data_IF_093504515844
#
_entry.id   IF_093504515844
#
_cell.length_a   1.000
_cell.length_b   1.000
_cell.length_c   1.000
_cell.angle_alpha   90.00
_cell.angle_beta   90.00
_cell.angle_gamma   90.00
#
_symmetry.space_group_name_H-M   'P 1'
#
loop_
_entity.id
_entity.type
_entity.pdbx_description
1 polymer ?
#
# COMPACT_ATOMS: atom_id res chain seq x y z
N UNK A 1 -3.34 29.92 -6.64
CA UNK A 1 -2.61 30.07 -7.87
C UNK A 1 -2.76 31.17 -9.14
N UNK A 2 -4.45 30.71 -9.32
CA UNK A 2 -4.57 31.31 -10.52
C UNK A 2 -5.51 32.92 -10.17
N UNK A 3 -5.63 32.88 -8.93
CA UNK A 3 -5.91 34.14 -8.08
C UNK A 3 -4.91 35.52 -8.14
N UNK A 4 -5.34 36.36 -8.08
CA UNK A 4 -3.83 38.01 -7.80
C UNK A 4 -3.83 37.41 -6.26
N UNK A 5 -2.67 37.29 -6.07
CA UNK A 5 -2.16 37.40 -4.48
C UNK A 5 -1.89 38.54 -3.85
N UNK A 6 -2.41 38.78 -3.02
CA UNK A 6 -1.86 40.01 -2.33
C UNK A 6 -0.94 40.13 -1.71
N UNK A 7 -0.31 39.02 -0.86
CA UNK A 7 0.95 39.17 -0.63
C UNK A 7 2.35 39.68 -1.46
N UNK A 8 1.99 39.35 -3.00
CA UNK A 8 3.14 39.75 -3.82
C UNK A 8 2.10 40.99 -5.04
N UNK A 9 1.48 41.76 -4.15
CA UNK A 9 1.09 42.95 -5.08
C UNK A 9 0.08 42.92 -6.30
N UNK A 10 -0.55 41.45 -6.20
CA UNK A 10 -1.64 41.18 -6.92
C UNK A 10 -1.33 40.18 -8.09
N UNK A 11 0.04 39.64 -7.46
CA UNK A 11 0.75 38.87 -8.71
C UNK A 11 0.12 37.73 -8.90
N UNK A 12 -0.54 37.04 -10.33
CA UNK A 12 -1.19 35.40 -10.21
C UNK A 12 -0.02 34.64 -10.99
N UNK A 13 0.20 34.11 -9.91
CA UNK A 13 1.80 32.65 -10.22
C UNK A 13 1.25 31.76 -11.46
N UNK A 14 0.20 31.31 -11.66
CA UNK A 14 -0.09 30.71 -13.33
C UNK A 14 0.02 31.81 -14.25
N UNK A 15 -0.30 33.27 -14.43
CA UNK A 15 -0.22 34.08 -15.16
C UNK A 15 0.77 34.39 -15.39
N UNK A 16 2.50 34.45 -14.83
CA UNK A 16 3.76 35.08 -15.04
C UNK A 16 4.12 34.00 -15.11
N UNK A 17 4.12 32.47 -14.19
CA UNK A 17 4.88 31.65 -13.95
C UNK A 17 4.87 30.28 -15.15
N UNK A 18 3.48 30.07 -15.25
CA UNK A 18 2.91 29.25 -16.53
C UNK A 18 3.01 27.64 -15.57
N UNK A 19 3.96 27.00 -16.58
CA UNK A 19 4.18 25.62 -16.41
C UNK A 19 5.15 25.36 -14.28
N UNK A 20 5.61 26.71 -14.54
CA UNK A 20 7.27 26.72 -13.05
C UNK A 20 5.93 27.25 -11.87
N UNK A 21 4.31 27.72 -11.79
CA UNK A 21 4.08 28.67 -11.32
C UNK A 21 3.51 27.99 -9.61
N UNK A 22 3.69 26.55 -9.44
CA UNK A 22 3.53 25.68 -8.40
C UNK A 22 4.72 26.16 -7.71
N UNK A 23 5.69 25.55 -8.24
CA UNK A 23 7.28 25.85 -8.13
C UNK A 23 7.45 27.00 -7.43
N UNK A 24 7.40 28.07 -8.00
CA UNK A 24 7.50 29.36 -7.77
C UNK A 24 6.46 29.91 -6.79
N UNK A 25 5.94 29.68 -6.14
CA UNK A 25 4.78 29.80 -5.19
C UNK A 25 5.31 29.09 -3.49
N UNK A 26 5.60 28.06 -4.19
CA UNK A 26 6.33 26.97 -3.36
C UNK A 26 7.17 27.60 -2.56
N UNK A 27 8.28 27.85 -3.74
CA UNK A 27 9.18 28.56 -2.89
C UNK A 27 9.29 29.74 -2.42
N UNK A 28 8.25 30.57 -2.88
CA UNK A 28 7.98 32.72 -2.36
C UNK A 28 6.91 32.34 -0.89
N UNK A 29 6.77 31.51 -0.84
CA UNK A 29 5.43 31.13 0.38
C UNK A 29 5.93 30.20 1.30
N UNK A 30 6.10 29.12 1.14
CA UNK A 30 6.25 27.78 1.53
C UNK A 30 8.08 27.82 2.55
N UNK A 31 8.45 27.97 1.16
CA UNK A 31 10.43 27.67 1.69
C UNK A 31 10.61 28.91 2.09
N UNK A 32 10.40 30.22 1.77
CA UNK A 32 10.50 31.08 2.15
C UNK A 32 10.20 31.63 3.69
N UNK A 33 8.82 31.62 3.89
CA UNK A 33 8.16 32.13 5.12
C UNK A 33 8.75 31.03 6.37
N UNK A 34 8.21 29.82 5.92
CA UNK A 34 8.31 28.70 7.18
C UNK A 34 9.99 27.99 7.19
N UNK A 35 10.70 28.02 5.61
CA UNK A 35 12.29 27.97 6.17
C UNK A 35 12.53 26.16 5.98
N UNK A 36 11.21 25.65 5.28
CA UNK A 36 11.84 24.33 5.31
C UNK A 36 12.64 23.96 4.93
N UNK A 37 13.83 23.24 5.99
CA UNK A 37 14.87 22.84 5.16
C UNK A 37 15.67 20.72 5.27
N UNK A 38 16.17 20.10 4.68
CA UNK A 38 16.69 18.76 5.00
C UNK A 38 17.86 18.85 5.87
N UNK A 39 17.55 18.30 7.23
CA UNK A 39 19.08 18.45 7.97
C UNK A 39 19.79 17.58 6.98
N UNK A 40 21.37 17.50 7.48
CA UNK A 40 22.11 16.71 6.51
C UNK A 40 22.15 14.66 7.08
N UNK A 41 21.71 14.92 8.81
CA UNK A 41 21.93 13.60 8.43
C UNK A 41 20.22 12.68 7.73
N UNK A 42 19.39 13.30 7.83
CA UNK A 42 17.99 12.55 7.33
C UNK A 42 18.47 12.99 5.88
N UNK A 43 19.20 14.04 4.89
CA UNK A 43 19.77 13.36 3.59
C UNK A 43 20.65 12.13 3.67
N UNK A 44 21.79 12.09 4.44
CA UNK A 44 22.22 10.90 4.52
C UNK A 44 21.53 9.48 4.78
N UNK A 45 20.95 9.50 5.80
CA UNK A 45 19.85 8.48 5.74
C UNK A 45 19.12 8.01 4.90
N UNK A 46 18.61 8.86 3.79
CA UNK A 46 17.92 8.83 2.33
C UNK A 46 18.89 8.30 1.79
N UNK A 47 19.94 8.79 1.61
CA UNK A 47 21.18 8.65 0.69
C UNK A 47 21.42 7.44 0.79
N UNK A 48 21.99 6.56 2.31
CA UNK A 48 22.14 5.43 2.54
C UNK A 48 20.98 4.05 2.31
N UNK A 49 20.01 4.53 2.29
CA UNK A 49 18.55 3.87 2.21
C UNK A 49 18.49 3.46 0.22
N UNK A 50 19.24 4.72 -0.24
CA UNK A 50 18.91 4.44 -1.65
C UNK A 50 19.89 3.62 -2.36
N UNK A 51 21.04 2.90 -1.56
CA UNK A 51 22.44 2.06 -2.05
C UNK A 51 21.70 0.92 -2.57
N UNK A 52 20.68 0.45 -1.69
CA UNK A 52 20.35 -0.60 -0.94
C UNK A 52 19.02 -0.99 -2.16
N UNK A 53 18.47 -0.25 -2.32
CA UNK A 53 16.65 0.07 -3.22
C UNK A 53 16.91 -1.16 -4.31
N UNK A 54 17.71 -0.90 -5.25
CA UNK A 54 17.68 -2.16 -6.53
C UNK A 54 17.67 -3.55 -6.09
N UNK A 55 18.43 -3.82 -5.03
CA UNK A 55 18.50 -5.01 -4.63
C UNK A 55 17.06 -5.35 -3.56
N UNK A 56 16.22 -4.32 -2.85
CA UNK A 56 16.21 -4.77 -2.43
C UNK A 56 13.88 -4.88 -2.91
N UNK A 57 14.30 -3.90 -3.98
CA UNK A 57 13.14 -3.93 -5.03
C UNK A 57 12.80 -5.03 -5.59
N UNK A 58 14.08 -5.68 -6.13
CA UNK A 58 13.91 -7.04 -6.84
C UNK A 58 13.41 -8.03 -6.24
N UNK A 59 13.90 -8.41 -4.65
CA UNK A 59 13.28 -9.03 -3.88
C UNK A 59 11.87 -8.66 -3.97
N UNK A 60 11.36 -8.01 -2.70
CA UNK A 60 9.90 -7.23 -3.42
C UNK A 60 9.43 -7.79 -4.47
N UNK A 61 9.47 -7.53 -5.23
CA UNK A 61 8.69 -8.06 -6.84
C UNK A 61 8.95 -9.74 -6.53
N UNK A 62 10.09 -9.93 -6.47
CA UNK A 62 10.14 -11.58 -6.76
C UNK A 62 9.24 -12.56 -6.11
N UNK A 63 9.13 -11.72 -4.33
CA UNK A 63 8.88 -12.29 -3.37
C UNK A 63 6.91 -12.10 -3.95
N UNK A 64 6.54 -10.68 -4.28
CA UNK A 64 5.13 -10.62 -4.70
C UNK A 64 4.33 -11.12 -6.10
N UNK A 65 5.05 -11.83 -6.65
CA UNK A 65 4.93 -12.41 -7.97
C UNK A 65 4.59 -14.32 -7.56
N UNK A 66 5.34 -14.28 -6.57
CA UNK A 66 5.13 -15.42 -6.04
C UNK A 66 3.72 -15.27 -4.73
N UNK A 67 3.62 -14.32 -4.18
CA UNK A 67 2.26 -14.56 -3.37
C UNK A 67 1.44 -14.25 -4.41
N UNK A 68 1.34 -13.36 -5.17
CA UNK A 68 0.30 -13.38 -6.45
C UNK A 68 -0.50 -15.05 -7.03
N UNK A 69 0.42 -15.39 -7.26
CA UNK A 69 0.39 -17.26 -7.66
C UNK A 69 -0.02 -17.30 -6.62
N UNK A 70 0.44 -18.08 -5.45
CA UNK A 70 -0.01 -18.34 -4.18
C UNK A 70 -1.77 -18.09 -3.80
N UNK A 71 -1.73 -16.85 -3.47
CA UNK A 71 -2.97 -16.58 -3.57
C UNK A 71 -4.08 -16.94 -4.41
N UNK A 72 -3.99 -16.43 -5.61
CA UNK A 72 -4.64 -16.83 -6.53
C UNK A 72 -5.08 -18.17 -6.81
N UNK A 73 -4.25 -19.48 -6.55
CA UNK A 73 -4.84 -20.69 -6.44
C UNK A 73 -5.35 -21.13 -4.70
N UNK A 74 -5.56 -19.90 -3.78
CA UNK A 74 -5.60 -20.86 -2.58
C UNK A 74 -7.22 -20.55 -2.50
N UNK A 75 -7.90 -21.48 -1.71
CA UNK A 75 -8.97 -22.07 -1.76
C UNK A 75 -9.48 -21.07 -0.97
N UNK A 76 -9.21 -20.38 0.23
CA UNK A 76 -9.84 -19.37 1.04
C UNK A 76 -9.48 -17.77 0.54
N UNK A 77 -9.24 -17.52 -1.10
CA UNK A 77 -9.17 -16.35 -1.41
C UNK A 77 -10.09 -16.38 -2.26
N UNK A 78 -10.81 -15.05 -2.49
CA UNK A 78 -12.26 -14.89 -3.71
C UNK A 78 -11.47 -14.13 -4.70
N UNK A 79 -10.66 -13.36 -4.60
CA UNK A 79 -10.03 -12.49 -5.79
C UNK A 79 -8.71 -12.04 -5.36
N UNK A 80 -7.61 -11.88 -6.57
CA UNK A 80 -6.43 -11.02 -6.02
C UNK A 80 -6.28 -9.96 -6.87
N UNK A 81 -5.84 -8.39 -6.94
CA UNK A 81 -6.31 -7.26 -7.47
C UNK A 81 -4.12 -7.16 -7.22
N UNK A 82 -3.83 -7.09 -8.24
CA UNK A 82 -2.07 -6.93 -8.41
C UNK A 82 -2.06 -7.02 -9.72
N UNK A 83 -1.47 -6.11 -10.97
CA UNK A 83 -1.09 -5.75 -11.88
C UNK A 83 -0.52 -6.88 -13.09
N UNK A 84 0.13 -7.85 -12.04
CA UNK A 84 0.38 -9.31 -12.59
C UNK A 84 -0.55 -10.46 -12.62
N UNK A 85 -1.63 -10.28 -12.06
CA UNK A 85 -2.61 -11.37 -11.62
C UNK A 85 -2.84 -11.91 -12.77
N UNK A 86 -3.88 -12.93 -13.11
CA UNK A 86 -4.39 -13.20 -14.15
C UNK A 86 -5.67 -12.77 -14.29
N UNK A 87 -5.77 -12.25 -15.59
CA UNK A 87 -6.97 -11.69 -16.29
C UNK A 87 -7.06 -10.28 -15.18
N UNK A 88 -6.32 -9.48 -14.56
CA UNK A 88 -5.99 -8.25 -14.22
C UNK A 88 -6.27 -7.09 -15.72
N UNK A 89 -6.55 -6.17 -15.80
CA UNK A 89 -7.03 -5.53 -17.00
C UNK A 89 -5.78 -4.68 -17.26
N UNK A 90 -4.89 -4.42 -16.41
CA UNK A 90 -4.17 -3.64 -16.83
C UNK A 90 -2.17 -4.73 -16.91
N UNK A 91 -2.41 -5.34 -16.70
CA UNK A 91 -1.59 -6.67 -16.86
C UNK A 91 -0.41 -6.56 -18.46
N UNK A 92 -1.31 -5.97 -19.25
CA UNK A 92 -0.24 -5.79 -20.61
C UNK A 92 0.88 -4.48 -20.65
N UNK A 93 -0.41 -3.37 -19.73
CA UNK A 93 0.02 -2.23 -19.53
C UNK A 93 1.67 -2.48 -18.26
N UNK A 94 0.85 -2.98 -17.51
CA UNK A 94 2.28 -3.18 -16.77
C UNK A 94 3.31 -3.73 -17.03
N UNK A 95 3.63 -4.81 -18.01
CA UNK A 95 4.47 -5.54 -18.53
C UNK A 95 5.30 -4.39 -19.51
N UNK A 96 4.53 -3.51 -19.91
CA UNK A 96 5.06 -2.27 -21.10
C UNK A 96 6.06 -1.34 -20.06
N UNK A 97 5.19 -0.68 -18.91
CA UNK A 97 5.84 0.22 -18.19
C UNK A 97 6.77 0.01 -16.94
N UNK A 98 6.41 -1.31 -16.42
CA UNK A 98 6.86 -1.66 -14.99
C UNK A 98 8.13 -3.14 -15.35
N UNK A 99 8.48 -3.41 -16.34
CA UNK A 99 9.35 -4.37 -17.34
C UNK A 99 10.21 -4.81 -16.18
N UNK A 100 10.57 -4.77 -15.43
CA UNK A 100 11.79 -4.83 -14.34
C UNK A 100 10.88 -5.40 -12.83
N UNK A 101 9.36 -5.39 -13.01
CA UNK A 101 8.58 -5.85 -11.70
C UNK A 101 7.51 -4.62 -11.28
N UNK A 102 6.34 -5.26 -10.94
CA UNK A 102 4.78 -4.39 -10.47
C UNK A 102 4.70 -4.33 -9.83
N UNK A 103 5.99 -3.87 -8.66
CA UNK A 103 5.46 -3.71 -6.95
C UNK A 103 5.24 -4.86 -5.96
N UNK A 104 5.52 -4.47 -5.06
CA UNK A 104 5.13 -5.36 -3.98
C UNK A 104 3.69 -5.57 -2.95
N UNK A 105 2.95 -4.46 -3.83
CA UNK A 105 1.57 -4.21 -3.30
C UNK A 105 0.43 -5.08 -3.76
N UNK A 106 -0.39 -5.75 -3.20
CA UNK A 106 -1.21 -6.57 -3.16
C UNK A 106 -2.27 -6.24 -2.75
N UNK A 107 -3.68 -6.62 -2.82
CA UNK A 107 -4.97 -6.63 -2.53
C UNK A 107 -5.63 -8.14 -2.78
N UNK A 108 -6.69 -8.54 -1.69
CA UNK A 108 -6.95 -9.92 -2.05
C UNK A 108 -8.08 -9.73 -1.05
N UNK A 109 -9.10 -10.78 -1.66
CA UNK A 109 -10.64 -10.71 -0.47
C UNK A 109 -10.43 -12.32 -0.20
N UNK A 110 -10.27 -12.38 1.33
CA UNK A 110 -10.91 -13.62 2.08
C UNK A 110 -12.02 -14.03 2.17
N UNK A 111 -12.32 -15.21 1.65
CA UNK A 111 -13.82 -16.02 1.69
C UNK A 111 -14.60 -16.09 3.15
N UNK A 112 -15.71 -15.44 3.64
CA UNK A 112 -16.02 -15.10 4.62
C UNK A 112 -16.46 -13.59 5.28
N UNK A 113 -15.94 -12.97 4.36
CA UNK A 113 -15.99 -11.42 4.18
C UNK A 113 -15.22 -10.95 6.01
N UNK A 114 -15.66 -9.94 6.65
CA UNK A 114 -15.37 -9.11 7.60
C UNK A 114 -14.73 -9.86 8.67
N UNK A 115 -15.36 -10.25 8.67
CA UNK A 115 -15.25 -11.74 10.50
C UNK A 115 -13.69 -12.39 9.85
N UNK A 116 -13.87 -13.24 8.98
CA UNK A 116 -12.32 -13.86 8.21
C UNK A 116 -11.29 -13.44 8.13
N UNK A 117 -12.04 -12.11 7.82
CA UNK A 117 -10.85 -10.81 7.49
C UNK A 117 -9.68 -10.43 8.85
N UNK A 118 -10.67 -10.04 9.94
CA UNK A 118 -10.11 -9.94 11.29
C UNK A 118 -9.51 -10.93 11.69
N UNK A 119 -10.35 -11.98 11.49
CA UNK A 119 -9.63 -13.41 12.23
C UNK A 119 -8.12 -13.76 11.59
N UNK A 120 -8.29 -13.46 10.55
CA UNK A 120 -6.89 -13.84 9.38
C UNK A 120 -5.77 -12.81 10.25
N UNK A 121 -5.68 -11.76 10.22
CA UNK A 121 -5.51 -10.13 11.05
C UNK A 121 -4.60 -10.89 11.97
N UNK A 122 -5.45 -10.73 13.01
CA UNK A 122 -4.96 -11.42 14.23
C UNK A 122 -4.46 -12.68 14.81
N UNK A 123 -3.80 -13.25 13.89
CA UNK A 123 -3.44 -14.80 14.15
C UNK A 123 -2.40 -14.80 12.88
N UNK A 124 -2.08 -13.72 12.25
CA UNK A 124 -0.61 -13.78 11.27
C UNK A 124 0.29 -13.00 12.55
N UNK A 125 1.38 -13.59 12.39
CA UNK A 125 2.65 -13.48 13.55
C UNK A 125 4.16 -12.61 12.73
N UNK A 126 4.06 -13.07 11.83
CA UNK A 126 5.34 -12.61 10.80
C UNK A 126 5.19 -11.46 10.30
N UNK A 127 3.94 -11.48 9.80
CA UNK A 127 3.06 -10.24 9.11
C UNK A 127 2.97 -9.30 10.11
N UNK A 128 3.37 -8.15 9.86
CA UNK A 128 2.89 -6.87 10.92
C UNK A 128 1.59 -6.18 10.52
N UNK A 129 1.17 -5.91 11.59
CA UNK A 129 -0.75 -5.55 11.25
C UNK A 129 -0.33 -3.53 11.33
N UNK A 130 -0.01 -3.00 10.16
CA UNK A 130 0.37 -1.81 10.27
C UNK A 130 -0.04 -1.70 8.35
N UNK A 131 0.01 0.19 8.00
CA UNK A 131 -0.11 0.41 6.79
C UNK A 131 1.27 1.37 6.35
N UNK A 132 1.98 0.31 5.49
CA UNK A 132 3.09 1.60 4.71
C UNK A 132 3.49 0.44 3.38
N UNK A 133 4.41 1.05 2.70
CA UNK A 133 4.59 0.47 1.32
C UNK A 133 6.21 1.14 1.25
N UNK A 134 6.49 -0.27 0.80
CA UNK A 134 8.38 -0.31 0.94
C UNK A 134 9.22 -0.89 2.02
N UNK A 135 8.27 -1.38 2.90
CA UNK A 135 8.97 -1.73 4.29
C UNK A 135 9.57 -2.90 3.87
N UNK A 136 10.95 -3.54 4.45
CA UNK A 136 11.30 -4.63 4.51
C UNK A 136 10.77 -5.97 5.47
N UNK A 137 9.98 -5.54 5.99
CA UNK A 137 8.91 -6.11 6.58
C UNK A 137 7.73 -6.39 5.99
N UNK A 138 6.84 -8.17 5.74
CA UNK A 138 5.64 -7.96 5.22
C UNK A 138 4.56 -6.95 6.21
N UNK A 139 4.18 -6.20 5.42
CA UNK A 139 2.81 -5.60 6.30
C UNK A 139 1.34 -6.25 5.79
N UNK A 140 0.66 -6.15 6.72
CA UNK A 140 -0.88 -6.74 6.16
C UNK A 140 -1.67 -6.06 7.14
N UNK A 141 -2.47 -5.16 6.51
CA UNK A 141 -3.82 -4.53 6.99
C UNK A 141 -5.06 -4.95 6.45
N UNK A 142 -6.52 -5.08 7.18
CA UNK A 142 -7.91 -5.22 7.10
C UNK A 142 -8.66 -3.61 6.93
N UNK A 143 -8.67 -3.01 6.06
CA UNK A 143 -9.32 -1.75 5.73
C UNK A 143 -10.44 -1.69 6.69
N UNK A 144 -11.31 -2.71 6.63
CA UNK A 144 -12.56 -3.05 7.23
C UNK A 144 -12.79 -2.63 8.36
N UNK A 145 -11.92 -3.44 9.05
CA UNK A 145 -11.67 -3.49 10.32
C UNK A 145 -11.32 -2.31 11.28
N UNK A 146 -9.87 -2.25 10.53
CA UNK A 146 -8.53 -0.87 11.08
C UNK A 146 -9.33 0.64 10.81
N UNK A 147 -8.64 1.09 9.78
CA UNK A 147 -8.46 2.33 9.05
C UNK A 147 -9.98 2.75 8.79
N UNK A 148 -10.59 2.17 7.68
CA UNK A 148 -12.41 2.51 7.57
C UNK A 148 -12.89 1.88 8.33
N UNK A 149 -12.82 1.35 9.97
CA UNK A 149 -13.65 0.95 10.71
C UNK A 149 -15.45 1.47 10.95
N UNK A 150 -14.78 3.27 10.46
CA UNK A 150 -16.14 4.07 10.79
C UNK A 150 -17.29 4.46 9.74
N UNK A 151 -16.37 4.35 8.05
CA UNK A 151 -17.28 4.24 7.23
C UNK A 151 -18.35 3.28 7.06
N UNK A 152 -19.44 3.56 6.28
CA UNK A 152 -20.74 3.04 6.02
C UNK A 152 -20.85 2.07 5.03
N UNK A 153 -21.31 1.36 4.06
CA UNK A 153 -21.12 0.19 3.28
C UNK A 153 -21.07 1.24 1.48
N UNK A 154 -21.71 2.32 1.83
CA UNK A 154 -21.76 3.15 0.21
C UNK A 154 -20.16 3.76 -0.23
N UNK A 155 -19.87 4.11 1.59
CA UNK A 155 -18.44 5.23 1.50
C UNK A 155 -17.35 4.27 1.07
N UNK A 156 -17.14 2.93 1.31
CA UNK A 156 -16.70 2.10 1.71
C UNK A 156 -16.45 1.85 0.05
N UNK A 157 -17.36 1.26 -0.07
CA UNK A 157 -17.89 0.56 -2.15
C UNK A 157 -17.68 1.16 -2.71
N UNK A 158 -17.29 3.00 -2.71
CA UNK A 158 -17.22 4.24 -3.58
C UNK A 158 -15.51 4.42 -3.49
N UNK A 159 -14.96 4.36 -2.35
CA UNK A 159 -13.55 4.06 -2.26
C UNK A 159 -12.62 3.44 -2.74
N UNK A 160 -14.11 2.30 -3.12
CA UNK A 160 -13.12 1.10 -3.61
C UNK A 160 -12.87 -0.26 -2.85
N UNK A 161 -13.29 -0.36 -1.33
CA UNK A 161 -12.54 -1.32 -0.65
C UNK A 161 -13.97 -2.10 -0.16
N UNK A 162 -13.80 -3.19 -0.08
CA UNK A 162 -14.55 -4.14 0.44
C UNK A 162 -14.65 -4.93 1.68
N UNK A 163 -15.34 -5.46 2.56
CA UNK A 163 -15.50 -5.81 3.60
C UNK A 163 -14.57 -7.29 3.21
N UNK A 164 -14.42 -7.90 2.61
CA UNK A 164 -13.42 -9.18 3.07
C UNK A 164 -11.87 -8.85 2.32
N UNK A 165 -11.61 -7.45 1.73
CA UNK A 165 -10.54 -6.79 1.66
C UNK A 165 -9.16 -6.89 2.49
N UNK A 166 -8.10 -7.59 2.25
CA UNK A 166 -6.63 -7.56 2.79
C UNK A 166 -5.85 -6.56 1.90
N UNK A 167 -5.01 -5.79 2.50
CA UNK A 167 -4.25 -5.18 1.30
C UNK A 167 -3.03 -5.70 2.33
N UNK A 168 -1.94 -6.07 1.22
CA UNK A 168 -0.44 -6.55 1.76
C UNK A 168 0.57 -6.04 1.00
N UNK A 169 1.60 -5.59 1.94
CA UNK A 169 3.05 -5.43 1.36
C UNK A 169 4.04 -6.09 1.70
N UNK A 170 4.32 -6.83 0.72
CA UNK A 170 5.38 -8.36 0.37
C UNK A 170 6.50 -7.32 1.26
N UNK A 171 6.88 -7.89 2.06
CA UNK A 171 8.49 -7.85 2.41
C UNK A 171 9.60 -8.43 1.59
N UNK A 172 11.01 -8.76 2.80
CA UNK A 172 12.37 -9.43 1.87
C UNK A 172 12.04 -10.78 2.48
N UNK A 173 11.02 -11.22 3.68
CA UNK A 173 11.36 -12.51 4.32
C UNK A 173 11.67 -13.41 3.29
N UNK A 174 12.01 -14.92 3.92
CA UNK A 174 11.91 -15.92 2.68
C UNK A 174 10.51 -16.39 2.10
N UNK A 175 10.13 -16.55 1.39
CA UNK A 175 8.85 -16.80 0.70
C UNK A 175 8.25 -17.92 1.64
N UNK A 176 8.87 -18.89 1.67
CA UNK A 176 8.21 -19.69 2.91
C UNK A 176 7.59 -19.47 3.96
N UNK A 177 8.67 -18.83 5.25
CA UNK A 177 8.17 -18.06 5.87
C UNK A 177 6.78 -17.43 5.88
N UNK A 178 6.41 -16.50 5.04
CA UNK A 178 5.21 -15.53 4.83
C UNK A 178 3.95 -16.65 4.73
N UNK A 179 4.22 -18.02 3.92
CA UNK A 179 3.62 -18.35 3.11
C UNK A 179 2.91 -19.28 4.74
N UNK A 180 3.78 -19.85 5.16
CA UNK A 180 3.37 -20.42 7.00
C UNK A 180 2.87 -19.91 7.57
N UNK A 181 2.85 -17.96 7.95
CA UNK A 181 2.32 -17.55 8.36
C UNK A 181 1.39 -17.51 8.21
N UNK A 182 0.59 -17.07 6.76
CA UNK A 182 -0.30 -16.85 6.26
C UNK A 182 -1.63 -17.79 6.25
N UNK A 183 -1.13 -19.50 6.05
CA UNK A 183 -1.90 -20.31 6.63
C UNK A 183 -2.46 -20.62 7.95
N UNK A 184 -1.15 -20.08 8.67
CA UNK A 184 -2.12 -20.04 10.51
C UNK A 184 -2.88 -19.11 10.30
N UNK A 185 -2.93 -17.35 9.28
CA UNK A 185 -3.71 -16.51 9.23
C UNK A 185 -5.22 -17.34 8.53
N UNK A 186 -5.32 -17.79 7.70
CA UNK A 186 -6.64 -18.50 7.17
C UNK A 186 -7.02 -19.79 7.41
N UNK A 187 -6.14 -20.42 8.41
CA UNK A 187 -6.75 -21.58 9.27
C UNK A 187 -7.39 -20.91 10.75
N UNK A 188 -7.25 -19.97 10.72
CA UNK A 188 -8.11 -19.22 11.83
C UNK A 188 -9.13 -18.54 11.08
N UNK A 189 -9.42 -17.88 10.08
CA UNK A 189 -10.53 -17.49 9.32
C UNK A 189 -11.80 -18.97 9.07
N UNK A 190 -10.90 -19.51 9.25
CA UNK A 190 -11.88 -20.65 8.76
C UNK A 190 -12.81 -21.35 9.65
N UNK A 191 -12.17 -20.95 10.97
CA UNK A 191 -12.78 -21.67 12.04
C UNK A 191 -13.98 -20.80 12.27
N UNK A 192 -15.95 -21.20 12.55
CA UNK A 192 -16.86 -20.43 12.98
C UNK A 192 -16.30 -19.78 14.27
N UNK A 193 -16.40 -18.15 14.55
CA UNK A 193 -15.88 -17.52 15.50
C UNK A 193 -17.02 -18.36 16.65
N UNK A 194 -16.32 -19.32 17.77
CA UNK A 194 -17.93 -19.91 18.22
C UNK A 194 -17.45 -18.19 19.82
N UNK A 195 -18.92 -18.08 19.70
CA UNK A 195 -19.16 -17.41 20.76
C UNK A 195 -18.52 -17.45 21.68
N UNK A 196 -17.36 -16.60 22.08
CA UNK A 196 -16.70 -16.65 23.50
C UNK A 196 -18.01 -15.50 24.07
N UNK A 197 -18.69 -16.26 24.94
CA UNK A 197 -19.69 -15.45 25.85
C UNK A 197 -18.73 -14.93 26.70
N UNK A 198 -18.95 -13.18 26.78
CA UNK A 198 -17.91 -13.05 28.06
C UNK A 198 -19.18 -12.44 28.74
#
# INVERSE_FOLDING_TARGET
>A
MTEPYEGYHGLSFAEEFGPTAFTMMARAEGMRDMGPCLAPQNAWNILHGLETLSLRMEKHCSNALKMVEYLSNHESVAWVSHASAPGHPDKELAEKILPKGTGSMIAFGIKGGKEAGAAFINNVKLASHLANVGDARTLVIHPASATHSQMDEATLKFAGLSHDMIRLSVGLEDFEDIVNDFEDGFRAAKKPLSLIHI
#
